data_IF_243768326673
#
_entry.id   IF_243768326673
#
_cell.length_a   1.000
_cell.length_b   1.000
_cell.length_c   1.000
_cell.angle_alpha   90.00
_cell.angle_beta   90.00
_cell.angle_gamma   90.00
#
_symmetry.space_group_name_H-M   'P 1'
#
loop_
_entity.id
_entity.type
_entity.pdbx_description
1 polymer ?
#
# COMPACT_ATOMS: atom_id res chain seq x y z
N UNK A 1 -3.14 25.34 -12.01
CA UNK A 1 -2.76 24.48 -12.88
C UNK A 1 -1.48 24.33 -13.46
N UNK A 2 -0.70 25.44 -13.20
CA UNK A 2 0.97 25.63 -13.74
C UNK A 2 1.61 24.34 -12.52
N UNK A 3 1.22 23.93 -11.57
CA UNK A 3 1.84 23.55 -10.30
C UNK A 3 1.62 21.72 -10.90
N UNK A 4 0.88 21.52 -11.40
CA UNK A 4 1.39 19.75 -11.79
C UNK A 4 2.31 19.84 -12.87
N UNK A 5 2.55 20.91 -13.62
CA UNK A 5 3.80 20.57 -14.59
C UNK A 5 5.11 20.36 -14.17
N UNK A 6 5.25 21.57 -12.89
CA UNK A 6 5.92 22.31 -12.12
C UNK A 6 6.75 20.59 -11.37
N UNK A 7 5.94 19.91 -10.77
CA UNK A 7 6.03 18.88 -9.63
C UNK A 7 6.28 17.39 -10.24
N UNK A 8 5.91 17.20 -11.71
CA UNK A 8 6.56 15.68 -12.16
C UNK A 8 8.05 16.38 -13.21
N UNK A 9 8.83 15.55 -12.20
CA UNK A 9 10.16 15.76 -12.99
C UNK A 9 10.38 16.03 -14.61
N UNK A 10 9.47 14.63 -15.43
CA UNK A 10 9.98 14.60 -16.67
C UNK A 10 8.75 15.49 -17.05
N UNK A 11 8.15 16.30 -17.11
CA UNK A 11 7.11 17.04 -17.86
C UNK A 11 7.76 18.77 -17.54
N UNK A 12 9.06 19.04 -16.94
CA UNK A 12 9.16 20.26 -16.95
C UNK A 12 10.28 20.70 -18.33
N UNK A 13 9.27 21.86 -18.73
CA UNK A 13 9.94 22.37 -19.95
C UNK A 13 8.92 22.12 -21.56
N UNK A 14 7.94 20.81 -20.75
CA UNK A 14 7.00 20.29 -21.72
C UNK A 14 6.03 21.33 -22.16
N UNK A 15 4.78 21.48 -22.89
CA UNK A 15 3.51 21.57 -23.07
C UNK A 15 2.63 20.55 -23.10
N UNK A 16 2.32 20.06 -22.06
CA UNK A 16 0.89 18.49 -22.33
C UNK A 16 -0.11 18.89 -22.77
N UNK A 17 -0.44 18.00 -23.44
CA UNK A 17 -1.95 18.10 -24.29
C UNK A 17 -3.24 18.17 -22.71
N UNK A 18 -3.30 18.88 -22.51
CA UNK A 18 -4.41 19.09 -21.61
C UNK A 18 -5.83 18.10 -21.41
N UNK A 19 -5.93 18.13 -22.80
CA UNK A 19 -6.81 17.13 -23.06
C UNK A 19 -6.77 15.66 -23.02
N UNK A 20 -5.33 15.34 -23.69
CA UNK A 20 -4.76 14.01 -22.32
C UNK A 20 -4.50 14.02 -21.82
N UNK A 21 -4.25 14.98 -20.66
CA UNK A 21 -3.71 14.28 -19.19
C UNK A 21 -5.58 14.62 -18.78
N UNK A 22 -6.13 15.17 -18.79
CA UNK A 22 -7.91 14.86 -18.51
C UNK A 22 -8.20 13.45 -18.77
N UNK A 23 -8.11 12.79 -20.18
CA UNK A 23 -8.51 11.23 -20.76
C UNK A 23 -7.26 10.52 -19.62
N UNK A 24 -6.66 11.15 -19.34
CA UNK A 24 -5.98 10.24 -18.26
C UNK A 24 -6.36 10.06 -17.22
N UNK A 25 -6.58 11.07 -16.04
CA UNK A 25 -7.07 11.42 -14.76
C UNK A 25 -8.53 10.67 -14.86
N UNK A 26 -9.11 11.05 -15.61
CA UNK A 26 -10.81 10.00 -16.01
C UNK A 26 -10.63 8.74 -15.93
N UNK A 27 -9.44 8.65 -16.99
CA UNK A 27 -9.35 6.98 -16.91
C UNK A 27 -8.93 6.30 -15.20
N UNK A 28 -7.82 7.17 -15.17
CA UNK A 28 -7.42 6.73 -13.82
C UNK A 28 -8.30 6.61 -12.52
N UNK A 29 -9.33 7.38 -12.17
CA UNK A 29 -10.37 7.48 -11.23
C UNK A 29 -11.67 6.44 -11.65
N UNK A 30 -11.80 6.14 -12.64
CA UNK A 30 -13.19 5.59 -13.07
C UNK A 30 -12.70 3.97 -12.52
N UNK A 31 -10.93 3.59 -13.18
CA UNK A 31 -10.58 2.62 -12.25
C UNK A 31 -10.20 2.47 -10.83
N UNK A 32 -10.09 3.39 -10.61
CA UNK A 32 -10.09 3.77 -8.80
C UNK A 32 -11.72 3.70 -8.18
N UNK A 33 -12.90 4.20 -8.93
CA UNK A 33 -13.81 3.62 -8.45
C UNK A 33 -14.19 2.35 -8.85
N UNK A 34 -13.96 1.31 -9.59
CA UNK A 34 -14.32 0.18 -9.82
C UNK A 34 -13.63 -0.57 -8.97
N UNK A 35 -12.88 -0.11 -8.86
CA UNK A 35 -11.82 -0.94 -7.85
C UNK A 35 -12.19 -1.10 -6.06
N UNK A 36 -12.45 -2.53 -5.77
CA UNK A 36 -12.94 -2.31 -4.32
C UNK A 36 -11.71 -1.82 -3.09
N UNK A 37 -11.71 -0.58 -2.55
CA UNK A 37 -10.49 0.24 -1.65
C UNK A 37 -10.49 -0.35 -0.01
N UNK A 38 -11.85 -1.05 0.06
CA UNK A 38 -11.63 -1.26 2.08
C UNK A 38 -10.55 -1.51 2.75
N UNK A 39 -10.63 -1.09 3.58
CA UNK A 39 -9.29 -1.36 4.62
C UNK A 39 -9.91 -0.99 6.32
N UNK A 40 -9.42 -2.45 6.97
CA UNK A 40 -9.81 -2.32 8.70
C UNK A 40 -8.41 -2.24 9.11
N UNK A 41 -8.44 -2.01 10.54
CA UNK A 41 -7.47 -2.21 11.03
C UNK A 41 -7.96 -2.86 13.06
N UNK A 42 -7.15 -3.08 13.71
CA UNK A 42 -7.15 -3.00 14.96
C UNK A 42 -6.04 -2.98 15.67
N UNK A 43 -6.20 -2.49 17.06
CA UNK A 43 -5.33 -2.98 17.55
C UNK A 43 -4.92 -4.38 18.37
N UNK A 44 -4.12 -4.50 18.98
CA UNK A 44 -3.37 -5.51 19.67
C UNK A 44 -2.30 -5.51 20.76
N UNK A 45 -2.75 -6.38 21.91
CA UNK A 45 -1.72 -6.21 22.42
C UNK A 45 0.06 -6.38 22.45
N UNK A 46 0.36 -5.38 22.50
CA UNK A 46 1.43 -5.47 21.62
C UNK A 46 2.30 -5.27 20.29
N UNK A 47 1.07 -4.74 19.45
CA UNK A 47 1.03 -4.80 18.09
C UNK A 47 -0.50 -4.15 17.18
N UNK A 48 -0.73 -4.81 16.09
CA UNK A 48 -1.55 -4.43 15.22
C UNK A 48 -1.95 -5.25 14.18
N UNK A 49 -3.17 -5.33 13.43
CA UNK A 49 -3.77 -5.84 12.56
C UNK A 49 -4.28 -5.06 11.68
N UNK A 50 -3.62 -5.03 10.31
CA UNK A 50 -4.74 -4.21 9.57
C UNK A 50 -4.54 -5.30 8.17
N UNK A 51 -6.09 -5.35 7.73
CA UNK A 51 -6.51 -5.86 6.60
C UNK A 51 -6.89 -4.95 5.59
N UNK A 52 -6.99 -4.93 4.11
CA UNK A 52 -6.87 -3.95 3.08
C UNK A 52 -7.46 -5.24 1.64
N UNK A 53 -8.04 -4.37 1.08
CA UNK A 53 -8.04 -5.19 -0.61
C UNK A 53 -6.68 -4.36 -1.50
N UNK A 54 -6.30 -5.54 -2.13
CA UNK A 54 -4.89 -5.35 -2.66
C UNK A 54 -5.60 -4.70 -4.12
N UNK A 55 -5.15 -3.17 -4.47
CA UNK A 55 -5.26 -3.00 -5.64
C UNK A 55 -4.53 -2.99 -6.65
N UNK A 56 -5.25 -2.34 -8.06
CA UNK A 56 -3.92 -2.17 -9.08
C UNK A 56 -2.93 -1.25 -8.93
N UNK A 57 -3.41 0.03 -7.77
CA UNK A 57 -1.95 0.71 -7.37
C UNK A 57 -1.21 0.21 -6.44
N UNK A 58 -1.15 -0.75 -6.09
CA UNK A 58 -0.53 -1.33 -4.84
C UNK A 58 0.45 -1.94 -5.31
N UNK A 59 -0.23 -2.48 -6.56
CA UNK A 59 0.80 -3.43 -7.51
C UNK A 59 1.71 -2.93 -8.50
N UNK A 60 1.12 -1.50 -8.95
CA UNK A 60 2.18 -0.98 -9.18
C UNK A 60 3.20 0.21 -8.95
N UNK A 61 2.58 0.35 -7.74
CA UNK A 61 4.01 1.59 -6.80
C UNK A 61 4.45 0.47 -5.99
N UNK A 62 4.23 -0.60 -5.74
CA UNK A 62 4.73 -1.29 -4.21
C UNK A 62 4.56 0.03 -2.82
N UNK A 63 3.75 0.43 -2.68
CA UNK A 63 3.46 1.68 -2.20
C UNK A 63 1.62 1.32 -0.88
N UNK A 64 2.01 1.14 0.41
CA UNK A 64 0.40 0.91 1.04
C UNK A 64 0.78 1.91 1.91
N UNK A 65 -0.61 2.13 1.77
CA UNK A 65 -1.07 2.97 3.16
C UNK A 65 -1.57 2.53 4.29
N UNK A 66 -1.47 2.75 5.38
CA UNK A 66 -1.35 2.12 6.69
C UNK A 66 -2.51 3.05 7.64
N UNK A 67 -3.50 2.34 8.43
CA UNK A 67 -4.55 2.97 9.22
C UNK A 67 -3.33 4.11 10.20
N UNK A 68 -3.55 5.28 10.86
CA UNK A 68 -2.99 6.41 11.91
C UNK A 68 -2.46 5.64 12.92
N UNK A 69 -3.24 4.89 13.57
CA UNK A 69 -3.07 3.65 14.91
C UNK A 69 -1.92 2.65 14.72
N UNK A 70 -2.14 2.32 13.27
CA UNK A 70 -1.01 1.16 12.96
C UNK A 70 0.41 1.72 12.61
N UNK A 71 0.09 2.84 12.27
CA UNK A 71 1.13 3.71 11.55
C UNK A 71 2.11 4.39 12.37
N UNK A 72 1.51 5.08 13.82
CA UNK A 72 2.37 5.44 15.20
C UNK A 72 2.97 4.41 15.39
N UNK A 73 2.93 2.77 15.61
CA UNK A 73 3.75 2.35 16.20
C UNK A 73 4.95 1.93 15.34
N UNK A 74 4.74 2.16 14.42
CA UNK A 74 5.92 1.50 13.62
C UNK A 74 6.64 3.07 12.69
N UNK A 75 5.96 4.15 13.31
CA UNK A 75 6.78 5.30 12.40
C UNK A 75 8.01 5.72 11.92
N UNK A 76 8.47 5.48 10.85
CA UNK A 76 10.40 5.65 10.47
C UNK A 76 10.63 4.63 10.48
N UNK A 77 9.73 3.13 10.87
CA UNK A 77 10.78 2.10 11.48
C UNK A 77 11.08 0.78 9.53
N UNK A 78 11.28 0.27 10.15
CA UNK A 78 11.57 -0.65 8.75
C UNK A 78 11.08 -2.26 9.34
N UNK A 79 10.13 -3.03 8.97
CA UNK A 79 10.20 -4.29 9.40
C UNK A 79 10.49 -5.34 8.03
N UNK A 80 11.10 -6.32 8.77
CA UNK A 80 11.18 -7.66 7.93
C UNK A 80 9.61 -7.98 7.89
N UNK A 81 9.34 -8.35 6.53
CA UNK A 81 7.38 -8.98 6.11
C UNK A 81 7.94 -10.21 6.06
N UNK A 82 7.13 -11.28 6.46
CA UNK A 82 7.23 -12.98 6.37
C UNK A 82 6.02 -13.46 6.21
N UNK A 83 5.72 -14.59 6.02
CA UNK A 83 4.96 -15.55 5.81
C UNK A 83 5.26 -16.96 6.46
N UNK A 84 4.43 -17.58 7.11
CA UNK A 84 4.89 -18.66 7.73
C UNK A 84 6.53 -18.78 8.18
N UNK A 85 7.01 -18.10 8.60
CA UNK A 85 8.38 -18.16 8.56
C UNK A 85 9.91 -17.61 7.94
N UNK A 86 9.03 -17.65 6.64
CA UNK A 86 9.70 -17.20 5.63
C UNK A 86 9.77 -15.47 5.26
N UNK A 87 10.82 -15.19 5.24
CA UNK A 87 11.31 -13.81 4.79
C UNK A 87 11.15 -13.40 2.89
N UNK A 88 9.71 -12.43 3.31
CA UNK A 88 9.36 -12.25 1.95
C UNK A 88 10.54 -10.67 1.54
N UNK A 89 10.68 -10.21 2.41
CA UNK A 89 11.73 -8.56 2.17
C UNK A 89 11.57 -8.10 3.20
N UNK A 90 11.93 -6.46 3.06
CA UNK A 90 11.94 -5.54 4.10
C UNK A 90 10.86 -4.57 3.42
N UNK A 91 9.99 -3.89 4.40
CA UNK A 91 9.03 -2.35 4.48
C UNK A 91 9.36 -1.42 5.04
N UNK A 92 9.50 0.11 4.58
CA UNK A 92 9.78 0.94 5.26
C UNK A 92 8.61 1.56 4.99
N UNK A 93 8.10 2.25 6.66
CA UNK A 93 7.58 3.08 6.86
C UNK A 93 7.76 4.50 7.03
N UNK A 94 6.58 5.53 6.24
CA UNK A 94 7.17 6.99 6.36
C UNK A 94 7.19 7.53 8.32
N UNK A 95 8.08 8.45 8.04
CA UNK A 95 8.27 8.99 9.34
C UNK A 95 7.67 9.81 10.09
N UNK A 96 6.70 10.64 8.99
CA UNK A 96 5.47 11.84 8.70
C UNK A 96 4.30 11.13 8.08
N UNK A 97 4.20 10.08 7.50
CA UNK A 97 3.07 10.24 6.59
C UNK A 97 2.94 8.85 6.76
N UNK A 98 1.63 8.24 6.22
CA UNK A 98 0.86 7.20 6.41
C UNK A 98 1.07 5.87 5.20
N UNK A 99 2.32 6.53 4.19
CA UNK A 99 2.75 5.34 3.51
C UNK A 99 4.06 4.58 3.78
N UNK A 100 3.87 3.48 3.36
CA UNK A 100 5.13 2.28 3.55
C UNK A 100 5.70 1.72 1.98
N UNK A 101 7.05 1.77 1.66
CA UNK A 101 7.28 1.30 0.33
C UNK A 101 7.96 -0.10 0.77
N UNK A 102 8.29 -0.52 -0.40
CA UNK A 102 9.27 -2.36 -0.35
C UNK A 102 8.23 -3.00 -0.39
N UNK A 103 6.63 -2.87 -1.01
CA UNK A 103 5.80 -4.22 -1.23
C UNK A 103 5.93 -4.55 -2.36
N UNK A 104 6.47 -4.22 -3.01
CA UNK A 104 5.98 -4.51 -5.00
C UNK A 104 6.71 -6.25 -4.54
N UNK A 105 7.73 -6.28 -4.49
CA UNK A 105 9.02 -7.70 -4.81
C UNK A 105 7.78 -7.88 -3.28
N UNK A 106 7.25 -8.01 -2.54
CA UNK A 106 6.42 -9.28 -1.63
C UNK A 106 5.16 -9.45 -2.00
N UNK A 107 4.33 -8.48 -2.73
CA UNK A 107 3.17 -8.10 -3.16
C UNK A 107 3.55 -9.53 -4.39
N UNK A 108 4.63 -9.46 -5.13
CA UNK A 108 4.75 -10.19 -6.50
C UNK A 108 5.11 -11.72 -5.95
N UNK A 109 5.87 -12.07 -5.10
CA UNK A 109 6.03 -13.00 -4.26
C UNK A 109 5.52 -13.96 -3.81
N UNK A 110 3.89 -13.15 -3.36
CA UNK A 110 2.61 -13.72 -3.18
C UNK A 110 2.02 -14.35 -4.27
N UNK A 111 1.98 -13.71 -5.36
CA UNK A 111 1.20 -13.60 -6.72
C UNK A 111 -0.06 -13.14 -6.36
N UNK A 112 0.37 -11.51 -5.48
CA UNK A 112 -0.98 -11.06 -5.38
C UNK A 112 -1.67 -10.80 -7.10
N UNK A 113 -3.43 -10.37 -7.05
CA UNK A 113 -3.57 -9.59 -7.93
C UNK A 113 -4.73 -8.78 -7.45
N UNK A 114 -5.20 -7.93 -8.53
CA UNK A 114 -6.42 -6.94 -8.05
C UNK A 114 -7.76 -8.16 -7.52
N UNK A 115 -8.00 -7.51 -6.69
CA UNK A 115 -9.65 -8.31 -5.78
C UNK A 115 -9.21 -9.33 -4.74
N UNK A 116 -7.96 -9.17 -4.58
CA UNK A 116 -7.30 -10.33 -3.31
C UNK A 116 -7.26 -9.14 -2.00
N UNK A 117 -7.20 -9.62 -1.17
CA UNK A 117 -7.43 -9.39 0.67
C UNK A 117 -5.90 -9.34 1.21
N UNK A 118 -5.08 -8.64 1.58
CA UNK A 118 -4.02 -8.62 2.09
C UNK A 118 -4.29 -8.42 3.81
N UNK A 119 -4.34 -9.56 4.91
CA UNK A 119 -3.86 -9.06 6.16
C UNK A 119 -2.78 -9.37 6.87
N UNK A 120 -2.33 -7.95 7.57
CA UNK A 120 -0.64 -7.77 8.23
C UNK A 120 -1.00 -7.59 9.61
N UNK A 121 0.29 -8.78 10.22
CA UNK A 121 -0.34 -8.26 11.66
C UNK A 121 0.96 -8.34 12.18
N UNK A 122 1.59 -6.93 12.67
CA UNK A 122 2.56 -6.23 13.37
C UNK A 122 2.97 -6.30 14.60
N UNK A 123 4.26 -6.59 14.43
CA UNK A 123 4.90 -6.80 15.88
C UNK A 123 6.06 -5.82 15.90
N UNK A 124 5.74 -4.75 16.25
CA UNK A 124 6.63 -3.35 16.20
C UNK A 124 8.48 -3.73 17.08
N UNK A 125 7.76 -4.81 18.36
CA UNK A 125 8.52 -4.80 19.10
C UNK A 125 9.95 -6.11 18.93
N UNK A 126 9.22 -6.66 17.66
CA UNK A 126 9.73 -8.23 17.47
C UNK A 126 11.12 -7.10 15.54
N UNK A 127 10.41 -5.70 15.92
CA UNK A 127 10.22 -5.25 13.61
C UNK A 127 9.83 -6.17 12.85
N UNK A 128 8.93 -7.07 13.09
CA UNK A 128 8.32 -7.65 11.71
C UNK A 128 7.00 -7.30 11.50
N UNK A 129 6.52 -8.07 10.47
CA UNK A 129 5.26 -8.01 10.37
C UNK A 129 4.53 -9.22 9.40
N UNK A 130 3.85 -10.06 10.02
CA UNK A 130 3.27 -11.24 8.98
C UNK A 130 2.50 -11.30 8.07
N UNK A 131 1.99 -11.74 6.82
CA UNK A 131 1.38 -11.03 6.22
C UNK A 131 0.46 -12.45 5.68
N UNK A 132 -1.11 -12.27 5.29
CA UNK A 132 -1.92 -13.67 4.77
C UNK A 132 -2.31 -13.18 3.45
N UNK A 133 -2.19 -13.68 2.37
CA UNK A 133 -2.96 -12.99 1.16
C UNK A 133 -3.76 -14.13 1.08
N UNK A 134 -5.59 -13.57 0.94
CA UNK A 134 -6.51 -14.75 0.25
C UNK A 134 -7.68 -13.56 -0.37
N UNK A 135 -8.32 -13.94 0.21
CA UNK A 135 -10.09 -13.36 -0.71
C UNK A 135 -10.68 -13.20 0.66
N UNK A 136 -12.35 -12.60 0.27
CA UNK A 136 -13.01 -12.09 1.41
C UNK A 136 -13.15 -12.84 2.85
N UNK A 137 -12.78 -14.25 2.83
CA UNK A 137 -13.07 -14.94 4.36
C UNK A 137 -11.40 -13.79 4.73
N UNK A 138 -10.34 -13.19 4.77
CA UNK A 138 -9.78 -12.65 5.47
C UNK A 138 -10.53 -10.79 6.03
N UNK A 139 -11.49 -10.83 5.99
CA UNK A 139 -12.02 -9.41 6.47
C UNK A 139 -12.77 -10.00 7.78
N UNK A 140 -12.95 -12.01 7.99
CA UNK A 140 -13.84 -12.03 9.32
C UNK A 140 -12.68 -12.20 10.40
N UNK A 141 -13.20 -12.25 11.24
CA UNK A 141 -12.46 -11.93 12.81
C UNK A 141 -10.91 -12.60 12.97
#
# INVERSE_FOLDING_TARGET
MQKFAQNVWGLRGSEPDMQAVERIRRAARARSEAEPHRKSSSLIPGGAIQTMDVTTSCLATGVLSFAPEVHRLVAGSALDIVRASESLGRAKFGASHFFSWGWLPILRSLDAKPGDVLRISIDPAAARAEVQLGGPELWGP
#
